data_IF_726749003318
#
_entry.id   IF_726749003318
#
_cell.length_a   1.000
_cell.length_b   1.000
_cell.length_c   1.000
_cell.angle_alpha   90.00
_cell.angle_beta   90.00
_cell.angle_gamma   90.00
#
_symmetry.space_group_name_H-M   'P 1'
#
loop_
_entity.id
_entity.type
_entity.pdbx_description
1 polymer ?
#
# COMPACT_ATOMS: atom_id res chain seq x y z
N UNK A 1 -0.45 22.37 22.47
CA UNK A 1 -0.07 20.90 22.39
C UNK A 1 -1.30 20.16 21.94
N UNK A 2 -1.00 19.38 20.77
CA UNK A 2 -1.92 18.30 20.66
C UNK A 2 -2.23 17.25 21.90
N UNK A 3 -3.57 17.30 22.30
CA UNK A 3 -3.93 16.06 23.01
C UNK A 3 -3.81 14.61 22.37
N UNK A 4 -3.37 13.84 23.39
CA UNK A 4 -2.64 12.50 22.81
C UNK A 4 -4.33 11.68 22.40
N UNK A 5 -4.32 11.31 20.95
CA UNK A 5 -5.55 10.48 20.64
C UNK A 5 -4.82 9.25 20.03
N UNK A 6 -5.80 7.95 19.63
CA UNK A 6 -5.38 7.09 19.37
C UNK A 6 -6.03 6.93 17.99
N UNK A 7 -7.01 8.23 17.39
CA UNK A 7 -7.49 8.50 16.45
C UNK A 7 -6.75 8.47 15.18
N UNK A 8 -6.55 8.49 13.83
CA UNK A 8 -5.99 8.64 13.20
C UNK A 8 -6.63 9.91 12.23
N UNK A 9 -5.55 10.56 11.92
CA UNK A 9 -5.90 12.28 11.01
C UNK A 9 -6.50 11.70 10.05
N UNK A 10 -6.77 13.09 9.50
CA UNK A 10 -7.33 13.04 7.71
C UNK A 10 -6.68 12.39 6.47
N UNK A 11 -5.09 12.70 6.99
CA UNK A 11 -3.90 12.74 6.12
C UNK A 11 -3.67 10.90 6.45
N UNK A 12 -3.79 10.75 7.54
CA UNK A 12 -3.38 8.98 7.55
C UNK A 12 -4.59 7.84 7.19
N UNK A 13 -5.26 8.81 7.62
CA UNK A 13 -7.08 8.39 6.73
C UNK A 13 -6.91 7.78 5.39
N UNK A 14 -6.50 9.07 4.30
CA UNK A 14 -6.56 8.93 3.11
C UNK A 14 -5.55 8.15 2.48
N UNK A 15 -4.38 7.62 3.44
CA UNK A 15 -3.15 7.28 3.39
C UNK A 15 -3.32 5.57 3.21
N UNK A 16 -3.97 5.31 4.63
CA UNK A 16 -4.52 4.09 4.58
C UNK A 16 -5.72 3.40 3.62
N UNK A 17 -6.67 4.32 3.48
CA UNK A 17 -7.61 3.74 2.22
C UNK A 17 -7.14 3.88 0.29
N UNK A 18 -5.78 4.57 0.69
CA UNK A 18 -5.31 4.31 -0.77
C UNK A 18 -4.33 3.21 -1.10
N UNK A 19 -3.92 2.92 0.02
CA UNK A 19 -2.85 1.45 0.21
C UNK A 19 -3.52 0.78 0.58
N UNK A 20 -5.03 0.77 0.95
CA UNK A 20 -5.65 -0.99 1.17
C UNK A 20 -6.29 -0.66 -0.26
N UNK A 21 -6.61 -0.04 -1.08
CA UNK A 21 -7.04 -0.08 -2.83
C UNK A 21 -6.55 -0.44 -3.14
N UNK A 22 -5.61 -0.30 -3.71
CA UNK A 22 -4.03 -1.33 -4.52
C UNK A 22 -4.07 -2.35 -3.86
N UNK A 23 -3.60 -2.48 -2.41
CA UNK A 23 -3.96 -4.18 -2.24
C UNK A 23 -5.04 -5.20 -2.51
N UNK A 24 -6.33 -4.99 -2.25
CA UNK A 24 -7.50 -5.17 -2.73
C UNK A 24 -7.54 -5.08 -4.61
N UNK A 25 -7.31 -4.26 -4.95
CA UNK A 25 -7.35 -4.24 -6.78
C UNK A 25 -5.72 -4.84 -7.27
N UNK A 26 -4.84 -5.02 -6.91
CA UNK A 26 -3.18 -5.49 -7.50
C UNK A 26 -3.02 -6.18 -6.83
N UNK A 27 -2.99 -6.58 -5.35
CA UNK A 27 -2.11 -7.82 -4.72
C UNK A 27 -2.96 -8.59 -4.46
N UNK A 28 -4.16 -8.96 -4.08
CA UNK A 28 -5.24 -9.71 -3.78
C UNK A 28 -5.41 -10.48 -4.60
N UNK A 29 -6.01 -9.83 -5.82
CA UNK A 29 -5.92 -10.61 -7.45
C UNK A 29 -5.14 -11.84 -8.02
N UNK A 30 -4.12 -11.41 -7.62
CA UNK A 30 -2.50 -11.88 -7.71
C UNK A 30 -1.74 -12.38 -6.60
N UNK A 31 -2.35 -12.64 -5.83
CA UNK A 31 -1.51 -13.35 -4.35
C UNK A 31 -1.75 -15.22 -4.51
N UNK A 32 -2.32 -15.85 -4.95
CA UNK A 32 -2.54 -16.78 -5.38
C UNK A 32 -1.48 -17.66 -6.01
N UNK A 33 -1.41 -16.66 -7.30
CA UNK A 33 -0.46 -17.23 -8.56
C UNK A 33 0.89 -17.22 -8.06
N UNK A 34 1.01 -16.42 -7.17
CA UNK A 34 2.82 -15.57 -6.78
C UNK A 34 2.83 -16.62 -5.82
N UNK A 35 1.56 -16.99 -4.67
CA UNK A 35 2.01 -17.67 -4.08
C UNK A 35 2.42 -19.31 -4.08
N UNK A 36 1.73 -19.79 -5.39
CA UNK A 36 1.81 -20.84 -6.07
C UNK A 36 3.36 -21.31 -6.66
N UNK A 37 3.60 -19.32 -7.06
CA UNK A 37 5.06 -19.88 -7.82
C UNK A 37 6.04 -19.62 -7.30
N UNK A 38 6.06 -19.52 -5.80
CA UNK A 38 7.28 -19.18 -4.94
C UNK A 38 8.20 -18.23 -5.44
N UNK A 39 7.57 -17.30 -5.91
CA UNK A 39 8.75 -16.22 -7.12
C UNK A 39 8.14 -14.82 -6.57
N UNK A 40 9.45 -14.04 -6.60
CA UNK A 40 9.47 -12.32 -6.32
C UNK A 40 8.75 -11.88 -7.31
N UNK A 41 7.22 -10.92 -7.01
CA UNK A 41 6.09 -10.54 -8.05
C UNK A 41 6.59 -9.38 -8.04
N UNK A 42 7.70 -9.06 -8.99
CA UNK A 42 7.99 -8.04 -9.94
C UNK A 42 7.04 -6.97 -10.61
N UNK A 43 6.01 -7.99 -10.99
CA UNK A 43 4.85 -7.01 -11.86
C UNK A 43 4.49 -6.14 -10.47
N UNK A 44 3.71 -6.77 -9.51
CA UNK A 44 3.35 -5.96 -8.92
C UNK A 44 4.21 -4.96 -7.87
N UNK A 45 5.19 -4.75 -7.80
CA UNK A 45 6.56 -4.31 -7.10
C UNK A 45 6.37 -2.87 -8.44
N UNK A 46 6.88 -2.99 -9.32
CA UNK A 46 6.64 -2.25 -9.89
C UNK A 46 5.23 -1.25 -10.35
N UNK A 47 3.93 -1.69 -10.05
CA UNK A 47 2.85 -0.88 -9.79
C UNK A 47 3.20 -0.62 -8.68
N UNK A 48 3.03 -0.83 -7.65
CA UNK A 48 3.37 0.21 -6.42
C UNK A 48 4.41 0.93 -6.40
N UNK A 49 5.32 0.90 -7.35
CA UNK A 49 6.65 2.09 -7.60
C UNK A 49 5.54 3.00 -8.43
N UNK A 50 5.05 2.80 -9.23
CA UNK A 50 4.02 3.96 -10.28
C UNK A 50 2.84 4.49 -9.58
N UNK A 51 2.75 4.04 -8.46
CA UNK A 51 1.75 4.91 -7.81
C UNK A 51 2.25 5.80 -6.73
N UNK A 52 3.74 5.57 -6.59
CA UNK A 52 4.52 6.49 -5.60
C UNK A 52 4.11 6.09 -4.58
N UNK A 53 4.28 4.67 -3.71
CA UNK A 53 4.54 3.77 -2.64
C UNK A 53 5.83 3.38 -2.09
N UNK A 54 6.98 3.79 -3.23
CA UNK A 54 8.28 4.19 -2.31
C UNK A 54 8.94 5.45 -2.59
N UNK A 55 8.03 6.75 -3.02
CA UNK A 55 8.04 7.71 -3.05
C UNK A 55 8.52 8.73 -1.77
N UNK A 56 9.57 9.89 -1.52
CA UNK A 56 9.29 10.61 -0.63
C UNK A 56 8.44 11.10 0.18
N UNK A 57 7.26 11.27 -0.97
CA UNK A 57 5.91 12.21 0.00
C UNK A 57 4.93 10.69 0.93
N UNK A 58 5.90 9.55 0.47
CA UNK A 58 4.71 8.24 1.22
C UNK A 58 5.78 8.18 2.51
N UNK A 59 7.11 8.15 1.99
CA UNK A 59 8.30 7.76 3.70
C UNK A 59 8.30 8.72 4.50
N UNK A 60 7.73 9.87 4.64
CA UNK A 60 8.03 10.86 5.34
C UNK A 60 6.79 11.66 5.56
#
# INVERSE_FOLDING_TARGET
MAEFSLHLNDDQLQIQEWVHTFAKDVIRPAAREWDDREEFPWPVVQEAAKIGLYGWEFLM
#
